data_IF_984786599785
#
_entry.id   IF_984786599785
#
_cell.length_a   1.000
_cell.length_b   1.000
_cell.length_c   1.000
_cell.angle_alpha   90.00
_cell.angle_beta   90.00
_cell.angle_gamma   90.00
#
_symmetry.space_group_name_H-M   'P 1'
#
loop_
_entity.id
_entity.type
_entity.pdbx_description
1 polymer ?
#
# COMPACT_ATOMS: atom_id res chain seq x y z
N UNK A 1 -0.89 12.28 -14.15
CA UNK A 1 -0.74 10.33 -14.39
C UNK A 1 0.70 10.17 -13.81
N UNK A 2 0.59 9.38 -12.39
CA UNK A 2 1.99 9.53 -12.15
C UNK A 2 3.65 8.36 -12.91
N UNK A 3 4.52 9.16 -12.84
CA UNK A 3 5.44 8.02 -13.90
C UNK A 3 6.77 7.90 -12.73
N UNK A 4 7.24 6.75 -13.18
CA UNK A 4 8.43 6.34 -12.53
C UNK A 4 9.53 7.29 -11.63
N UNK A 5 9.77 8.37 -12.36
CA UNK A 5 10.53 9.62 -12.07
C UNK A 5 9.89 10.90 -11.17
N UNK A 6 8.49 10.56 -10.68
CA UNK A 6 7.92 11.10 -9.49
C UNK A 6 7.82 10.13 -8.33
N UNK A 7 8.34 9.04 -8.30
CA UNK A 7 8.23 7.97 -7.32
C UNK A 7 9.61 8.32 -6.64
N UNK A 8 9.76 9.11 -5.13
CA UNK A 8 10.78 8.65 -4.24
C UNK A 8 10.44 7.72 -3.10
N UNK A 9 11.99 7.57 -2.27
CA UNK A 9 12.02 6.75 -1.41
C UNK A 9 11.53 7.48 -0.16
N UNK A 10 10.81 7.05 0.75
CA UNK A 10 10.39 7.61 1.96
C UNK A 10 11.43 7.97 2.82
N UNK A 11 12.01 8.82 3.57
CA UNK A 11 12.17 8.60 4.97
C UNK A 11 11.89 8.62 5.99
N UNK A 12 10.64 7.87 6.47
CA UNK A 12 9.90 8.09 7.44
C UNK A 12 10.44 6.73 7.82
N UNK A 13 10.34 6.75 9.28
CA UNK A 13 10.74 5.26 10.21
C UNK A 13 9.42 4.04 9.69
N UNK A 14 10.13 2.88 9.23
CA UNK A 14 9.16 1.84 9.33
C UNK A 14 8.74 1.30 10.40
N UNK A 15 7.49 0.94 10.95
CA UNK A 15 7.09 0.43 12.29
C UNK A 15 7.47 -1.33 11.64
N UNK A 16 8.09 -1.57 12.84
CA UNK A 16 8.62 -3.06 12.68
C UNK A 16 7.30 -4.18 12.81
N UNK A 17 6.75 -4.06 12.75
CA UNK A 17 5.38 -4.77 12.69
C UNK A 17 5.20 -4.72 11.24
N UNK A 18 4.88 -3.11 10.25
CA UNK A 18 4.34 -3.38 8.89
C UNK A 18 5.73 -3.77 8.15
N UNK A 19 6.54 -3.57 8.61
CA UNK A 19 8.05 -4.12 7.97
C UNK A 19 8.04 -5.38 7.57
N UNK A 20 7.64 -6.28 8.79
CA UNK A 20 7.51 -7.96 8.27
C UNK A 20 6.36 -8.27 7.72
N UNK A 21 5.30 -7.56 7.52
CA UNK A 21 4.23 -7.82 6.16
C UNK A 21 4.36 -7.24 4.84
N UNK A 22 5.41 -5.79 5.10
CA UNK A 22 5.81 -5.28 3.82
C UNK A 22 6.44 -6.64 2.91
N UNK A 23 7.64 -6.85 3.70
CA UNK A 23 8.86 -8.18 3.20
C UNK A 23 8.09 -9.31 2.30
N UNK A 24 6.97 -9.45 3.49
CA UNK A 24 6.09 -10.51 3.15
C UNK A 24 5.74 -10.42 1.09
N UNK A 25 4.92 -9.05 1.29
CA UNK A 25 4.12 -8.77 0.06
C UNK A 25 5.14 -8.17 -0.70
N UNK A 26 6.10 -7.79 -0.56
CA UNK A 26 7.22 -7.52 -1.65
C UNK A 26 7.43 -8.80 -2.32
N UNK A 27 8.05 -9.97 -1.91
CA UNK A 27 8.41 -11.56 -2.70
C UNK A 27 7.14 -11.92 -3.19
N UNK A 28 6.01 -11.48 -2.31
CA UNK A 28 4.81 -12.33 -3.27
C UNK A 28 4.56 -11.73 -4.63
N UNK A 29 4.71 -10.20 -4.60
CA UNK A 29 4.12 -9.65 -5.72
C UNK A 29 5.48 -9.93 -6.98
N UNK A 30 6.60 -9.45 -6.57
CA UNK A 30 7.52 -9.97 -6.84
C UNK A 30 7.94 -11.72 -7.78
N UNK A 31 7.65 -12.52 -7.65
CA UNK A 31 7.31 -13.30 -7.65
C UNK A 31 6.22 -13.70 -9.16
N UNK A 32 4.98 -12.77 -8.41
CA UNK A 32 4.40 -12.27 -9.62
C UNK A 32 4.15 -11.37 -10.69
N UNK A 33 5.33 -11.24 -10.81
CA UNK A 33 6.04 -10.32 -11.92
C UNK A 33 5.81 -8.85 -11.81
N UNK A 34 5.33 -8.40 -10.86
CA UNK A 34 5.18 -6.87 -10.34
C UNK A 34 6.60 -6.16 -10.20
N UNK A 35 6.93 -4.86 -10.40
CA UNK A 35 7.53 -4.35 -9.54
C UNK A 35 7.28 -3.89 -8.61
N UNK A 36 7.93 -3.91 -7.25
CA UNK A 36 7.52 -3.36 -6.07
C UNK A 36 8.46 -2.80 -5.07
N UNK A 37 8.36 -1.44 -4.93
CA UNK A 37 8.56 -0.26 -4.35
C UNK A 37 8.06 0.13 -2.93
N UNK A 38 8.71 -0.73 -1.69
CA UNK A 38 8.26 0.03 -0.08
C UNK A 38 8.69 1.27 0.18
N UNK A 39 7.86 1.62 0.69
CA UNK A 39 7.87 2.89 1.09
C UNK A 39 7.75 4.20 0.23
N UNK A 40 7.41 4.18 -0.59
CA UNK A 40 7.09 4.99 -2.05
C UNK A 40 6.29 6.41 -1.43
N UNK A 41 7.05 7.76 -2.13
CA UNK A 41 6.98 8.79 -1.63
C UNK A 41 6.10 9.07 -3.03
N UNK A 42 4.82 9.68 -3.29
CA UNK A 42 4.62 10.40 -4.64
C UNK A 42 4.85 11.90 -4.26
N UNK A 43 5.84 12.44 -5.93
CA UNK A 43 5.17 13.86 -6.12
C UNK A 43 4.59 14.14 -6.94
N UNK A 44 3.03 13.98 -6.50
CA UNK A 44 2.03 14.56 -7.57
C UNK A 44 1.80 15.98 -7.22
N UNK A 45 1.84 16.98 -7.99
CA UNK A 45 1.70 17.64 -8.76
C UNK A 45 2.79 18.74 -7.99
N UNK A 46 3.17 20.07 -8.54
CA UNK A 46 4.21 21.18 -8.27
C UNK A 46 3.90 21.73 -6.83
N UNK A 47 4.71 20.93 -6.07
CA UNK A 47 5.39 21.22 -4.83
C UNK A 47 4.30 21.03 -3.74
N UNK A 48 3.58 20.31 -3.43
CA UNK A 48 2.45 19.64 -2.40
C UNK A 48 1.36 19.00 -1.92
N UNK A 49 1.81 17.29 -2.64
CA UNK A 49 1.38 16.00 -1.80
C UNK A 49 2.29 15.32 -2.01
N UNK A 50 2.68 15.20 -0.74
CA UNK A 50 3.86 14.11 -0.19
C UNK A 50 2.57 12.85 0.38
N UNK A 51 1.48 12.13 0.49
CA UNK A 51 1.16 10.86 0.50
C UNK A 51 2.76 10.09 0.55
N UNK A 52 2.51 9.50 1.78
CA UNK A 52 3.55 8.23 1.88
C UNK A 52 2.62 6.99 2.10
N UNK A 53 3.26 6.03 1.20
CA UNK A 53 2.20 4.78 0.40
C UNK A 53 3.45 3.93 0.86
N UNK A 54 2.53 2.68 1.96
CA UNK A 54 3.75 1.84 2.30
C UNK A 54 4.16 0.85 1.79
N UNK A 55 3.55 0.32 0.44
CA UNK A 55 4.28 -0.73 -0.39
C UNK A 55 3.16 0.04 -1.96
N UNK A 56 3.98 0.02 -2.91
CA UNK A 56 3.50 0.68 -4.01
C UNK A 56 4.36 -0.62 -5.18
N UNK A 57 3.05 -1.29 -6.11
CA UNK A 57 3.17 -1.85 -6.80
C UNK A 57 3.02 -1.47 -7.94
N UNK A 58 4.06 -2.05 -9.31
CA UNK A 58 3.61 -1.67 -10.89
C UNK A 58 3.80 -2.32 -11.80
N UNK A 59 2.68 -2.78 -12.51
CA UNK A 59 2.33 -3.85 -13.32
C UNK A 59 1.74 -3.62 -14.69
N UNK A 60 1.88 -3.44 -15.97
CA UNK A 60 1.67 -3.22 -17.12
C UNK A 60 0.61 -1.79 -16.93
N UNK A 61 1.63 -1.08 -16.93
CA UNK A 61 0.77 0.32 -16.60
C UNK A 61 0.20 0.96 -15.17
N UNK A 62 -0.30 -0.32 -14.89
CA UNK A 62 -1.44 -0.07 -13.61
C UNK A 62 -0.10 0.34 -12.24
N UNK A 63 -0.97 1.16 -11.70
CA UNK A 63 -0.03 1.55 -10.56
C UNK A 63 -1.71 1.15 -9.24
N UNK A 64 -0.32 0.32 -8.37
CA UNK A 64 -1.61 0.01 -6.96
C UNK A 64 -1.05 0.38 -5.35
N UNK A 65 -1.43 1.13 -5.32
CA UNK A 65 -1.45 1.39 -3.76
C UNK A 65 -1.60 0.42 -2.81
N UNK A 66 -0.78 -0.32 -1.97
CA UNK A 66 -0.93 -0.91 -0.79
C UNK A 66 -0.89 -0.37 0.99
N UNK A 67 -1.64 -0.05 1.23
CA UNK A 67 -1.45 0.70 2.65
C UNK A 67 -1.45 -0.31 3.89
N UNK A 68 0.17 -0.77 4.48
CA UNK A 68 -0.49 -1.92 5.20
C UNK A 68 -0.67 -0.79 6.80
N UNK A 69 -1.17 -2.18 7.02
CA UNK A 69 -1.59 -2.05 9.26
C UNK A 69 -1.36 -3.30 9.69
N UNK A 70 -0.84 -3.30 11.33
CA UNK A 70 -0.47 -4.20 11.69
C UNK A 70 -1.57 -4.31 12.69
N UNK A 71 -2.37 -5.63 13.52
CA UNK A 71 -2.97 -6.06 14.33
C UNK A 71 -2.94 -4.78 15.72
N UNK A 72 -1.64 -3.95 15.88
CA UNK A 72 -1.37 -3.29 16.91
C UNK A 72 -1.82 -1.84 16.30
N UNK A 73 -1.96 -1.25 14.82
CA UNK A 73 -2.11 0.11 13.82
C UNK A 73 -3.79 -0.01 14.56
N UNK A 74 -3.99 1.05 14.10
CA UNK A 74 -5.60 2.25 14.08
C UNK A 74 -6.05 1.70 12.78
N UNK A 75 -6.73 0.85 12.01
CA UNK A 75 -7.36 1.04 11.00
C UNK A 75 -8.47 2.24 10.71
N UNK A 76 -8.85 3.17 11.56
CA UNK A 76 -9.13 4.65 10.87
C UNK A 76 -8.40 5.37 10.28
N UNK A 77 -6.90 5.36 10.40
CA UNK A 77 -5.60 5.71 9.85
C UNK A 77 -5.98 5.24 7.90
N UNK A 78 -6.07 4.14 8.44
CA UNK A 78 -5.86 3.74 6.97
C UNK A 78 -6.40 4.26 6.13
N UNK A 79 -7.99 3.92 6.27
CA UNK A 79 -9.50 5.08 5.75
C UNK A 79 -8.76 6.37 4.98
N UNK A 80 -7.83 7.04 5.85
CA UNK A 80 -7.97 8.53 5.05
C UNK A 80 -6.63 8.53 4.63
N UNK A 81 -5.51 7.40 4.46
CA UNK A 81 -4.47 7.38 3.94
C UNK A 81 -5.09 6.86 2.31
N UNK A 82 -5.94 5.64 2.42
CA UNK A 82 -6.44 5.35 1.13
C UNK A 82 -7.29 6.34 0.62
N UNK A 83 -8.13 7.24 1.12
CA UNK A 83 -8.89 8.48 0.50
C UNK A 83 -8.02 9.42 -0.41
N UNK A 84 -6.91 9.68 0.25
CA UNK A 84 -6.03 10.50 -0.01
C UNK A 84 -5.20 10.57 -1.27
N UNK A 85 -5.29 8.78 -1.82
CA UNK A 85 -4.32 8.25 -2.63
C UNK A 85 -4.65 8.00 -3.88
N UNK A 86 -6.42 7.08 -3.69
CA UNK A 86 -7.24 6.06 -4.81
C UNK A 86 -7.08 7.08 -5.64
N UNK A 87 -7.19 8.44 -5.68
CA UNK A 87 -7.30 9.33 -7.11
C UNK A 87 -6.50 9.55 -8.12
N UNK A 88 -5.21 8.73 -7.98
CA UNK A 88 -3.97 8.99 -8.09
C UNK A 88 -3.38 7.34 -8.50
N UNK A 89 -4.13 6.51 -7.91
CA UNK A 89 -3.74 5.12 -8.58
C UNK A 89 -4.81 4.26 -9.60
N UNK A 90 -4.60 3.21 -9.79
CA UNK A 90 -5.95 2.53 -10.46
C UNK A 90 -6.47 1.57 -9.53
N UNK A 91 -5.58 1.08 -8.49
CA UNK A 91 -5.83 0.02 -7.41
C UNK A 91 -5.36 0.63 -6.23
N UNK A 92 -6.22 0.63 -5.36
CA UNK A 92 -5.87 0.59 -3.60
C UNK A 92 -6.69 -0.52 -2.74
N UNK A 93 -5.28 -1.27 -1.89
CA UNK A 93 -5.68 -2.48 -0.91
C UNK A 93 -4.78 -1.86 0.33
N UNK A 94 -5.62 -2.65 1.27
CA UNK A 94 -5.37 -2.12 2.84
C UNK A 94 -5.09 -3.95 2.91
N UNK A 95 -3.80 -4.33 3.38
CA UNK A 95 -2.98 -5.32 3.72
C UNK A 95 -2.55 -5.00 5.26
N UNK A 96 -3.31 -6.62 5.82
CA UNK A 96 -3.25 -6.62 7.46
C UNK A 96 -3.35 -8.23 7.89
N UNK A 97 -2.13 -8.10 9.07
CA UNK A 97 -2.04 -9.30 9.42
C UNK A 97 -3.10 -9.96 10.54
N UNK A 98 -4.39 -9.06 10.46
CA UNK A 98 -6.09 -9.56 10.87
C UNK A 98 -6.80 -9.38 10.53
N UNK A 99 -7.94 -9.87 10.53
CA UNK A 99 -9.56 -9.79 9.85
C UNK A 99 -10.40 -9.25 10.51
N UNK A 100 -10.61 -7.60 9.99
CA UNK A 100 -11.11 -6.94 10.90
C UNK A 100 -12.85 -7.28 10.95
N UNK A 101 -13.85 -7.28 11.83
CA UNK A 101 -14.80 -7.81 12.13
C UNK A 101 -15.91 -6.78 11.70
N UNK A 102 -16.01 -5.47 10.98
CA UNK A 102 -15.66 -4.78 9.80
C UNK A 102 -15.34 -3.29 9.22
N UNK A 103 -14.79 -3.93 8.03
CA UNK A 103 -14.30 -3.04 7.04
C UNK A 103 -14.98 -3.44 5.87
N UNK A 104 -15.09 -1.89 4.94
CA UNK A 104 -15.52 -1.39 4.39
C UNK A 104 -15.24 -0.20 3.84
N UNK A 105 -14.19 -0.48 2.77
CA UNK A 105 -14.02 0.79 2.17
C UNK A 105 -14.34 0.53 0.55
N UNK A 106 -15.24 1.81 0.42
CA UNK A 106 -15.59 1.55 -1.21
C UNK A 106 -14.20 1.48 -2.39
N UNK A 107 -14.52 0.56 -3.07
CA UNK A 107 -13.71 0.76 -4.21
C UNK A 107 -12.13 0.21 -4.02
N UNK A 108 -11.80 -0.39 -2.55
CA UNK A 108 -10.43 -0.85 -1.59
C UNK A 108 -10.61 -2.44 -1.54
N UNK A 109 -9.74 -2.94 -2.20
CA UNK A 109 -9.37 -4.37 -1.51
C UNK A 109 -8.83 -4.74 -0.66
N UNK A 110 -8.89 -5.91 0.00
CA UNK A 110 -8.01 -6.42 1.47
C UNK A 110 -7.23 -7.53 0.83
N UNK A 111 -6.08 -7.38 1.41
CA UNK A 111 -5.22 -8.22 1.77
C UNK A 111 -4.93 -9.01 3.31
N UNK A 112 -5.05 -10.30 3.21
CA UNK A 112 -4.78 -10.87 4.49
C UNK A 112 -3.21 -11.23 4.43
N UNK A 113 -2.47 -11.12 5.35
CA UNK A 113 -1.19 -11.56 5.62
C UNK A 113 -0.88 -12.32 6.60
N UNK A 114 -1.22 -14.21 6.74
CA UNK A 114 -0.96 -13.99 8.02
C UNK A 114 -0.26 -15.52 7.70
N UNK A 115 1.57 -15.97 7.54
CA UNK A 115 1.78 -17.04 7.20
C UNK A 115 2.03 -17.53 5.73
N UNK A 116 0.63 -17.09 5.31
CA UNK A 116 0.38 -16.45 3.58
C UNK A 116 0.27 -14.98 3.34
N UNK A 117 -0.17 -15.05 1.83
CA UNK A 117 -0.38 -13.70 1.71
C UNK A 117 -2.06 -14.24 0.91
N UNK A 118 -3.22 -13.40 0.86
CA UNK A 118 -4.37 -13.57 0.40
C UNK A 118 -5.46 -12.59 -0.26
N UNK A 119 -5.60 -12.65 -1.45
CA UNK A 119 -5.84 -11.46 -1.81
C UNK A 119 -7.76 -11.43 -1.48
N UNK A 120 -8.44 -10.41 -0.72
CA UNK A 120 -9.47 -10.57 -0.73
C UNK A 120 -10.56 -9.40 -1.08
N UNK A 121 -11.34 -9.90 -2.34
CA UNK A 121 -12.22 -8.64 -2.45
C UNK A 121 -13.08 -8.36 -2.01
#
# INVERSE_FOLDING_TARGET
>A
MIRADNILKSSKREGRHESVIIKKLVVFFENLGYQTIPHARFNIAWGSILSDVDLLLLKNDEIIAVEVKSSKDNLKRARKQIENIKDYVDYAYVATNYIPRKFSLRNTGLIYVNGSVVILK
#
